data_IF_222729672979
#
_entry.id   IF_222729672979
#
_cell.length_a   1.000
_cell.length_b   1.000
_cell.length_c   1.000
_cell.angle_alpha   90.00
_cell.angle_beta   90.00
_cell.angle_gamma   90.00
#
_symmetry.space_group_name_H-M   'P 1'
#
loop_
_entity.id
_entity.type
_entity.pdbx_description
1 polymer ?
#
# COMPACT_ATOMS: atom_id res chain seq x y z
N UNK A 1 -24.36 32.10 19.07
CA UNK A 1 -23.06 31.70 18.67
C UNK A 1 -22.77 30.56 20.23
N UNK A 2 -22.96 29.36 19.75
CA UNK A 2 -22.72 28.12 20.73
C UNK A 2 -21.40 28.07 20.96
N UNK A 3 -21.01 28.96 22.59
CA UNK A 3 -19.14 28.06 22.34
C UNK A 3 -19.50 26.55 23.15
N UNK A 4 -18.48 25.64 22.54
CA UNK A 4 -18.65 24.15 22.49
C UNK A 4 -17.35 24.45 23.19
N UNK A 5 -17.17 24.11 24.17
CA UNK A 5 -15.74 23.53 24.82
C UNK A 5 -15.69 22.08 24.33
N UNK A 6 -14.42 22.12 23.33
CA UNK A 6 -13.99 20.73 22.85
C UNK A 6 -12.75 20.33 23.56
N UNK A 7 -12.64 19.20 24.21
CA UNK A 7 -11.95 18.55 25.07
C UNK A 7 -10.87 18.03 23.75
N UNK A 8 -9.74 18.35 23.26
CA UNK A 8 -9.09 17.80 22.50
C UNK A 8 -7.99 16.67 23.45
N UNK A 9 -8.24 15.60 22.67
CA UNK A 9 -7.10 15.02 23.19
C UNK A 9 -6.42 14.27 22.68
N UNK A 10 -5.00 15.05 22.73
CA UNK A 10 -3.94 14.56 21.38
C UNK A 10 -3.21 13.78 21.76
N UNK A 11 -3.05 12.62 21.24
CA UNK A 11 -2.52 11.25 21.46
C UNK A 11 -0.60 11.58 20.70
N UNK A 12 0.24 10.95 21.38
CA UNK A 12 1.32 10.72 20.26
C UNK A 12 0.93 9.92 19.18
N UNK A 13 1.01 10.27 17.56
CA UNK A 13 1.03 9.46 16.42
C UNK A 13 2.25 8.58 16.36
N UNK A 14 3.49 9.14 17.11
CA UNK A 14 4.52 8.29 16.79
C UNK A 14 4.35 6.93 17.12
N UNK A 15 4.91 6.07 15.84
CA UNK A 15 4.65 4.73 16.14
C UNK A 15 6.44 4.50 16.19
N UNK A 16 6.78 4.21 17.68
CA UNK A 16 8.72 3.90 17.80
C UNK A 16 8.41 2.55 17.49
N UNK A 17 7.46 1.91 17.84
CA UNK A 17 7.36 0.15 16.92
C UNK A 17 7.78 -0.04 15.60
N UNK A 18 7.92 0.72 14.96
CA UNK A 18 7.53 0.64 13.46
C UNK A 18 8.88 1.22 12.57
N UNK A 19 10.28 0.59 12.30
CA UNK A 19 11.91 1.34 11.53
C UNK A 19 11.28 1.60 10.58
N UNK A 20 11.48 2.24 9.75
CA UNK A 20 11.03 2.47 8.72
C UNK A 20 12.79 2.69 7.42
N UNK A 21 12.15 2.06 6.67
CA UNK A 21 13.75 1.89 5.67
C UNK A 21 13.10 2.21 3.91
N UNK A 22 14.42 2.47 3.32
CA UNK A 22 14.36 2.97 2.30
C UNK A 22 15.60 2.03 1.55
N UNK A 23 15.63 1.21 -0.02
CA UNK A 23 16.37 0.45 -0.47
C UNK A 23 16.38 1.13 -1.65
N UNK A 24 17.41 1.59 -2.67
CA UNK A 24 17.52 1.76 -3.73
C UNK A 24 18.34 0.39 -4.21
N UNK A 25 17.15 0.50 -5.55
CA UNK A 25 17.60 -0.57 -6.64
C UNK A 25 17.58 0.17 -8.49
N UNK A 26 18.17 -0.63 -9.24
CA UNK A 26 18.39 -0.13 -10.48
C UNK A 26 16.84 -0.64 -11.31
N UNK A 27 16.33 -1.67 -11.43
CA UNK A 27 14.77 -2.24 -11.70
C UNK A 27 14.81 -3.09 -10.94
N UNK A 28 13.21 -3.28 -11.46
CA UNK A 28 11.98 -4.08 -10.81
C UNK A 28 12.81 -5.97 -10.48
N UNK A 29 13.49 -6.17 -11.45
CA UNK A 29 14.72 -7.12 -11.23
C UNK A 29 15.47 -7.68 -10.22
N UNK A 30 16.40 -6.18 -9.63
CA UNK A 30 17.13 -6.46 -8.52
C UNK A 30 16.48 -6.34 -7.08
N UNK A 31 15.31 -5.45 -7.44
CA UNK A 31 13.68 -5.57 -6.48
C UNK A 31 13.62 -6.91 -6.36
N UNK A 32 12.96 -7.92 -6.77
CA UNK A 32 12.27 -8.69 -6.74
C UNK A 32 14.02 -9.94 -6.35
N UNK A 33 14.77 -9.87 -6.46
CA UNK A 33 15.69 -10.79 -6.48
C UNK A 33 16.37 -10.51 -4.56
N UNK A 34 16.29 -9.21 -4.41
CA UNK A 34 16.22 -8.69 -3.34
C UNK A 34 15.12 -9.48 -2.34
N UNK A 35 14.01 -9.02 -2.73
CA UNK A 35 12.59 -9.66 -2.07
C UNK A 35 12.12 -10.70 -1.52
N UNK A 36 13.01 -12.22 -2.28
CA UNK A 36 12.76 -13.02 -2.80
C UNK A 36 13.14 -13.72 -1.53
N UNK A 37 14.55 -14.15 -1.00
CA UNK A 37 15.06 -14.09 0.20
C UNK A 37 14.74 -13.76 1.07
N UNK A 38 14.04 -12.41 1.35
CA UNK A 38 13.84 -11.83 2.44
C UNK A 38 12.74 -11.72 2.92
N UNK A 39 12.04 -12.49 1.67
CA UNK A 39 10.13 -13.09 2.56
C UNK A 39 10.40 -14.50 3.38
N UNK A 40 11.60 -14.81 3.69
CA UNK A 40 11.58 -16.04 4.34
C UNK A 40 11.91 -15.94 6.03
N UNK A 41 11.99 -14.42 6.41
CA UNK A 41 12.06 -14.43 7.68
C UNK A 41 11.54 -13.08 7.61
N UNK A 42 10.44 -12.39 7.00
CA UNK A 42 9.55 -10.85 6.84
C UNK A 42 8.58 -11.29 8.18
N UNK A 43 8.01 -12.41 8.52
CA UNK A 43 6.49 -12.13 8.93
C UNK A 43 5.60 -12.24 7.97
N UNK A 44 4.41 -12.31 8.91
CA UNK A 44 3.45 -11.18 7.96
C UNK A 44 3.22 -10.05 7.21
N UNK A 45 3.25 -10.13 5.54
CA UNK A 45 3.56 -8.94 4.97
C UNK A 45 2.62 -8.87 3.89
N UNK A 46 2.55 -7.05 4.14
CA UNK A 46 2.00 -6.45 2.70
C UNK A 46 2.97 -6.14 2.05
N UNK A 47 2.44 -6.66 0.57
CA UNK A 47 3.13 -5.53 -0.70
C UNK A 47 2.38 -4.84 -1.42
N UNK A 48 2.91 -3.63 -1.11
CA UNK A 48 2.18 -2.74 -2.16
C UNK A 48 2.45 -2.54 -3.46
N UNK A 49 2.10 -2.32 -4.50
CA UNK A 49 2.41 -2.19 -5.65
C UNK A 49 1.39 -1.55 -6.58
N UNK A 50 1.41 -0.57 -7.65
CA UNK A 50 1.15 0.47 -8.32
C UNK A 50 -0.01 -0.13 -9.11
N UNK A 51 0.40 -1.22 -9.92
CA UNK A 51 -1.13 -1.72 -10.59
C UNK A 51 -1.35 -3.10 -10.22
N UNK A 52 -2.57 -3.45 -11.02
CA UNK A 52 -2.87 -4.75 -10.79
C UNK A 52 -2.15 -5.59 -11.80
N UNK A 53 -2.01 -5.03 -12.55
CA UNK A 53 -0.82 -6.23 -13.61
C UNK A 53 0.54 -6.74 -13.20
N UNK A 54 0.98 -5.72 -12.32
CA UNK A 54 2.01 -5.58 -11.47
C UNK A 54 1.60 -6.60 -10.63
N UNK A 55 0.86 -6.40 -10.04
CA UNK A 55 0.65 -7.09 -8.40
C UNK A 55 -0.03 -8.71 -8.77
N UNK A 56 -0.39 -8.74 -10.05
CA UNK A 56 -0.79 -10.87 -9.93
C UNK A 56 0.71 -11.26 -10.66
N UNK A 57 1.87 -10.34 -11.58
CA UNK A 57 3.17 -10.61 -11.80
C UNK A 57 4.34 -10.90 -11.27
N UNK A 58 4.31 -10.01 -10.11
CA UNK A 58 4.95 -10.09 -8.71
C UNK A 58 4.20 -11.32 -7.79
N UNK A 59 3.19 -10.95 -7.30
CA UNK A 59 2.15 -12.54 -6.87
C UNK A 59 2.87 -13.82 -7.62
N UNK A 60 2.92 -14.08 -8.50
CA UNK A 60 3.22 -15.05 -9.21
C UNK A 60 4.48 -15.54 -9.02
N UNK A 61 5.69 -14.92 -9.33
CA UNK A 61 6.93 -15.14 -8.74
C UNK A 61 7.12 -15.33 -7.32
N UNK A 62 6.36 -14.60 -6.74
CA UNK A 62 6.80 -15.10 -4.81
C UNK A 62 5.81 -16.60 -5.00
N UNK A 63 4.90 -16.74 -5.70
CA UNK A 63 4.46 -18.12 -5.51
C UNK A 63 5.43 -19.05 -5.60
N UNK A 64 5.77 -18.58 -7.27
CA UNK A 64 7.00 -20.19 -7.94
C UNK A 64 8.54 -19.95 -6.70
N UNK A 65 8.30 -18.96 -6.16
CA UNK A 65 9.52 -19.24 -4.89
C UNK A 65 9.29 -19.88 -3.92
N UNK A 66 8.13 -20.39 -3.87
CA UNK A 66 7.52 -21.35 -2.82
C UNK A 66 6.63 -20.85 -1.65
N UNK A 67 6.57 -19.35 -1.85
CA UNK A 67 5.33 -18.65 -0.60
C UNK A 67 4.28 -18.58 -1.30
N UNK A 68 3.40 -18.91 0.04
CA UNK A 68 1.68 -18.71 -0.20
C UNK A 68 1.48 -17.46 -0.05
N UNK A 69 0.85 -16.78 -1.11
CA UNK A 69 0.43 -15.39 -1.64
C UNK A 69 -0.88 -15.59 -1.43
N UNK A 70 -1.62 -14.55 -1.44
CA UNK A 70 -2.82 -13.44 -1.71
C UNK A 70 -2.66 -12.46 -2.43
N UNK A 71 -3.63 -11.75 -3.30
CA UNK A 71 -3.43 -11.11 -4.54
C UNK A 71 -4.59 -10.39 -4.05
N UNK A 72 -4.42 -8.61 -3.90
CA UNK A 72 -5.60 -7.92 -3.75
C UNK A 72 -5.91 -6.60 -4.68
N UNK A 73 -6.70 -6.19 -5.27
CA UNK A 73 -7.17 -5.28 -5.80
C UNK A 73 -8.43 -4.83 -6.38
N UNK A 74 -8.66 -3.73 -6.81
CA UNK A 74 -10.08 -3.01 -6.84
C UNK A 74 -10.94 -4.16 -7.74
N UNK A 75 -10.29 -4.74 -9.03
CA UNK A 75 -11.46 -5.39 -9.30
C UNK A 75 -11.73 -6.91 -9.02
N UNK A 76 -11.14 -6.96 -7.55
CA UNK A 76 -11.48 -8.77 -7.20
C UNK A 76 -13.45 -8.05 -6.70
N UNK A 77 -14.24 -9.57 -6.53
CA UNK A 77 -15.64 -9.45 -6.23
C UNK A 77 -15.68 -9.37 -4.71
N UNK A 78 -16.60 -8.87 -4.14
CA UNK A 78 -16.74 -8.94 -3.17
C UNK A 78 -16.36 -10.07 -2.15
N UNK A 79 -16.51 -11.18 -2.81
CA UNK A 79 -16.46 -12.59 -1.92
C UNK A 79 -14.87 -13.10 -2.28
N UNK A 80 -14.22 -12.87 -3.68
CA UNK A 80 -12.98 -12.69 -3.20
C UNK A 80 -12.15 -11.70 -2.69
N UNK A 81 -12.44 -10.70 -2.16
CA UNK A 81 -11.89 -9.96 -1.11
C UNK A 81 -12.42 -10.42 0.05
N UNK A 82 -12.77 -10.60 0.16
CA UNK A 82 -13.44 -11.13 1.89
C UNK A 82 -12.72 -12.53 2.03
N UNK A 83 -12.79 -13.44 0.82
CA UNK A 83 -11.84 -14.58 1.42
C UNK A 83 -10.39 -14.49 1.43
N UNK A 84 -9.54 -13.38 0.68
CA UNK A 84 -8.02 -13.50 0.95
C UNK A 84 -7.76 -12.79 1.96
N UNK A 85 -9.09 -12.00 2.50
CA UNK A 85 -8.61 -11.15 3.86
C UNK A 85 -8.63 -12.29 4.98
N UNK A 86 -9.70 -13.41 4.81
CA UNK A 86 -9.99 -13.90 5.85
C UNK A 86 -8.88 -15.03 6.18
N UNK A 87 -8.04 -15.60 4.86
CA UNK A 87 -6.77 -15.99 5.10
C UNK A 87 -5.94 -15.35 5.42
N UNK A 88 -5.70 -14.19 5.16
CA UNK A 88 -4.62 -13.39 5.40
C UNK A 88 -4.68 -13.26 7.02
N UNK A 89 -6.33 -12.87 7.49
CA UNK A 89 -6.15 -13.10 9.27
C UNK A 89 -6.11 -14.15 9.64
N UNK A 90 -6.19 -15.59 9.25
CA UNK A 90 -6.17 -16.20 10.15
C UNK A 90 -4.67 -16.93 9.98
N UNK A 91 -3.71 -16.14 8.90
CA UNK A 91 -2.39 -16.35 8.64
C UNK A 91 -2.51 -17.73 7.65
N UNK A 92 -3.34 -18.27 6.97
CA UNK A 92 -3.37 -19.25 6.33
C UNK A 92 -2.11 -18.99 4.94
N UNK A 93 -2.52 -17.47 4.58
CA UNK A 93 -1.71 -16.86 4.09
C UNK A 93 -0.50 -15.88 4.50
N UNK A 94 0.51 -15.74 4.85
CA UNK A 94 1.42 -14.90 5.36
C UNK A 94 2.02 -13.81 4.31
N UNK A 95 1.32 -13.68 2.88
CA UNK A 95 2.04 -12.61 2.14
C UNK A 95 1.13 -12.44 1.60
N UNK A 96 0.48 -10.59 1.04
CA UNK A 96 -0.13 -10.09 0.20
C UNK A 96 0.13 -9.32 -0.95
N UNK A 97 -0.25 -9.91 -1.95
CA UNK A 97 0.37 -8.53 -2.80
C UNK A 97 -0.84 -7.52 -3.19
N UNK A 98 -0.75 -6.46 -3.07
CA UNK A 98 -1.80 -5.22 -3.05
C UNK A 98 -1.58 -4.18 -3.41
N UNK A 99 -2.46 -3.92 -4.03
CA UNK A 99 -2.79 -2.25 -4.66
C UNK A 99 -3.01 -1.19 -3.72
N UNK A 100 -3.47 -0.02 -3.45
CA UNK A 100 -3.54 1.03 -2.15
C UNK A 100 -5.37 0.59 -2.17
N UNK A 101 -5.84 -0.16 -2.70
CA UNK A 101 -7.46 -0.82 -2.49
C UNK A 101 -7.53 -1.72 -1.36
N UNK A 102 -5.99 -2.60 -0.68
CA UNK A 102 -5.92 -3.13 0.69
C UNK A 102 -6.00 -2.25 1.58
N UNK A 103 -6.73 -2.42 2.41
CA UNK A 103 -6.34 -1.71 3.67
C UNK A 103 -7.83 -1.52 4.47
N UNK A 104 -8.96 -0.63 4.07
CA UNK A 104 -10.04 -0.47 4.96
C UNK A 104 -10.79 -1.33 5.19
N UNK A 105 -10.83 -1.42 6.76
CA UNK A 105 -11.53 -2.47 7.32
C UNK A 105 -10.49 -3.57 7.51
N UNK A 106 -8.89 -3.50 7.74
CA UNK A 106 -8.58 -5.02 7.61
C UNK A 106 -7.53 -4.65 9.62
N UNK A 107 -8.16 -5.28 9.89
CA UNK A 107 -7.53 -5.12 11.69
C UNK A 107 -6.52 -6.53 11.88
N UNK A 108 -5.50 -6.69 11.27
CA UNK A 108 -4.53 -7.86 11.86
C UNK A 108 -4.01 -6.61 12.38
N UNK A 109 -3.02 -7.09 13.56
CA UNK A 109 -2.59 -6.23 14.63
C UNK A 109 -0.92 -6.80 14.69
N UNK A 110 -0.72 -8.18 13.82
CA UNK A 110 0.38 -8.44 13.92
C UNK A 110 1.34 -8.74 12.26
N UNK A 111 0.69 -7.58 11.57
CA UNK A 111 1.68 -7.37 10.43
C UNK A 111 3.10 -7.00 11.02
N UNK A 112 4.27 -8.04 10.58
CA UNK A 112 5.48 -7.39 10.56
C UNK A 112 6.25 -6.41 9.61
N UNK A 113 5.47 -6.38 8.77
CA UNK A 113 6.05 -6.23 7.21
C UNK A 113 5.09 -5.09 6.52
N UNK A 114 5.52 -4.25 5.95
CA UNK A 114 4.98 -3.51 4.86
C UNK A 114 6.04 -3.50 4.01
N UNK A 115 5.85 -3.65 2.67
CA UNK A 115 6.93 -2.94 1.58
C UNK A 115 5.90 -2.43 0.67
N UNK A 116 6.61 -1.20 0.12
CA UNK A 116 6.45 -0.36 -1.10
C UNK A 116 7.18 -0.81 -1.68
N UNK A 117 7.12 -1.96 -2.46
CA UNK A 117 7.39 -2.65 -4.21
C UNK A 117 7.31 -1.08 -5.31
N UNK A 118 6.34 -0.37 -5.49
CA UNK A 118 6.24 1.28 -5.92
C UNK A 118 6.41 1.86 -4.90
N UNK A 119 6.65 3.37 -5.34
CA UNK A 119 6.22 4.37 -4.43
C UNK A 119 4.44 4.67 -3.88
N UNK A 120 4.55 5.16 -2.99
CA UNK A 120 2.99 5.30 -2.44
C UNK A 120 2.68 6.98 -3.33
N UNK A 121 0.82 6.54 -3.98
CA UNK A 121 0.53 7.88 -4.76
C UNK A 121 1.25 9.18 -3.67
N UNK A 122 0.69 9.29 -2.54
CA UNK A 122 0.96 10.60 -1.72
C UNK A 122 1.11 10.11 -0.18
N UNK A 123 2.06 11.09 0.36
CA UNK A 123 2.68 10.87 1.98
C UNK A 123 1.58 10.41 2.70
N UNK A 124 0.21 10.89 2.37
CA UNK A 124 -1.22 10.48 3.26
C UNK A 124 -1.32 8.99 3.37
N UNK A 125 -1.52 8.37 1.84
CA UNK A 125 -1.39 6.64 1.74
C UNK A 125 -0.62 6.11 1.91
N UNK A 126 1.07 6.78 2.15
CA UNK A 126 2.36 6.08 2.29
C UNK A 126 1.74 6.12 4.57
N UNK A 127 1.38 7.12 4.89
CA UNK A 127 1.41 6.81 6.24
C UNK A 127 0.08 6.29 6.92
N UNK A 128 -0.83 5.88 5.76
CA UNK A 128 -1.78 5.43 5.87
C UNK A 128 -1.46 3.69 5.91
N UNK A 129 -1.03 3.29 4.97
CA UNK A 129 -0.18 1.81 4.61
C UNK A 129 0.48 1.59 5.44
N UNK A 130 1.68 2.36 5.80
CA UNK A 130 2.80 1.89 7.28
C UNK A 130 2.21 1.69 8.41
N UNK A 131 1.21 2.53 8.69
CA UNK A 131 0.18 2.08 9.99
C UNK A 131 -0.15 0.95 10.21
N UNK A 132 -0.35 0.03 9.13
CA UNK A 132 -0.80 -1.59 9.74
C UNK A 132 -0.07 -2.37 10.13
N UNK A 133 1.35 -1.68 10.06
CA UNK A 133 2.31 -2.42 10.65
C UNK A 133 2.62 -2.47 12.82
N UNK A 134 2.69 -3.41 13.24
CA UNK A 134 3.10 -3.83 14.63
C UNK A 134 1.81 -2.84 15.28
N UNK A 135 0.32 -3.02 14.77
CA UNK A 135 -0.71 -2.70 15.57
C UNK A 135 -0.69 -3.32 17.00
N UNK A 136 -0.44 -4.55 17.66
CA UNK A 136 0.14 -4.90 18.62
C UNK A 136 1.23 -4.64 19.56
N UNK A 137 2.15 -2.78 19.11
CA UNK A 137 3.18 -2.66 19.71
C UNK A 137 4.20 -3.27 19.97
N UNK A 138 4.54 -4.56 18.78
CA UNK A 138 5.91 -5.47 18.78
C UNK A 138 6.40 -4.80 17.58
N UNK A 139 7.75 -5.42 17.57
CA UNK A 139 8.60 -4.32 16.51
C UNK A 139 8.57 -5.01 15.25
N UNK A 140 7.96 -3.88 14.18
CA UNK A 140 7.87 -4.07 12.95
C UNK A 140 8.55 -3.22 12.22
N UNK A 141 8.29 -3.13 10.61
CA UNK A 141 8.79 -2.62 9.75
C UNK A 141 7.83 -2.30 8.26
N UNK A 142 8.68 -1.14 7.88
CA UNK A 142 8.32 -0.90 6.80
C UNK A 142 8.98 0.16 5.92
N UNK A 143 9.52 -0.92 4.56
CA UNK A 143 10.40 -0.55 3.38
C UNK A 143 9.76 -0.26 2.31
N UNK A 144 10.25 0.96 2.23
CA UNK A 144 10.34 1.47 0.52
C UNK A 144 11.39 1.01 -0.63
N UNK A 145 10.85 0.44 -1.41
CA UNK A 145 11.79 0.00 -2.91
C UNK A 145 11.98 0.96 -3.60
N UNK A 146 13.15 1.81 -3.83
CA UNK A 146 13.43 2.56 -4.90
C UNK A 146 14.04 2.84 -6.26
N UNK A 147 13.57 2.53 -7.24
CA UNK A 147 13.83 3.05 -8.51
C UNK A 147 13.86 4.34 -9.28
N UNK A 148 14.57 4.71 -10.39
CA UNK A 148 14.58 5.67 -10.94
C UNK A 148 12.90 6.45 -11.27
N UNK A 149 13.01 4.93 -12.03
CA UNK A 149 11.54 4.98 -12.83
C UNK A 149 10.18 5.30 -11.88
N UNK A 150 10.03 4.65 -10.64
CA UNK A 150 9.65 5.46 -9.69
C UNK A 150 8.81 6.93 -9.79
N UNK A 151 9.97 7.65 -9.75
CA UNK A 151 9.83 9.60 -10.04
C UNK A 151 8.28 9.32 -11.14
N UNK A 152 9.01 9.18 -12.46
CA UNK A 152 7.73 8.99 -13.33
C UNK A 152 6.60 8.56 -12.82
N UNK A 153 6.47 7.34 -12.45
CA UNK A 153 5.26 6.41 -12.47
C UNK A 153 4.24 7.76 -11.23
N UNK A 154 5.10 8.07 -10.14
CA UNK A 154 4.70 8.86 -8.95
C UNK A 154 4.28 10.15 -9.52
N UNK A 155 4.98 11.30 -10.46
CA UNK A 155 4.54 12.44 -11.27
C UNK A 155 3.63 11.77 -12.34
N UNK A 156 3.53 11.12 -13.13
CA UNK A 156 2.53 10.66 -13.99
C UNK A 156 0.98 10.31 -13.07
N UNK A 157 1.11 9.88 -12.19
CA UNK A 157 -0.52 9.49 -11.40
C UNK A 157 -0.69 10.85 -10.57
N UNK A 158 0.27 11.83 -9.68
CA UNK A 158 -0.30 13.03 -9.17
C UNK A 158 -0.45 13.95 -10.61
N UNK A 159 -0.22 13.69 -11.56
CA UNK A 159 -0.46 14.68 -12.95
C UNK A 159 -2.05 13.90 -13.23
N UNK A 160 -2.29 12.77 -13.39
CA UNK A 160 -3.52 12.40 -13.46
C UNK A 160 -4.88 12.73 -12.44
N UNK A 161 -4.17 12.93 -11.02
CA UNK A 161 -5.36 13.35 -10.14
C UNK A 161 -5.24 14.48 -10.51
N UNK A 162 -4.71 15.66 -10.62
CA UNK A 162 -5.08 17.13 -11.05
C UNK A 162 -5.50 17.49 -12.56
N UNK A 163 -6.82 18.04 -12.24
CA UNK A 163 -7.36 18.88 -13.27
C UNK A 163 -6.87 19.84 -13.60
N UNK A 164 -6.11 20.45 -14.77
CA UNK A 164 -5.81 21.12 -14.85
C UNK A 164 -6.95 22.32 -14.95
N UNK A 165 -6.71 23.69 -15.27
CA UNK A 165 -7.59 25.02 -14.72
C UNK A 165 -8.28 25.23 -16.36
N UNK A 166 -7.70 24.37 -17.39
CA UNK A 166 -8.59 24.07 -18.62
C UNK A 166 -9.84 23.57 -18.39
N UNK A 167 -9.21 21.89 -17.78
CA UNK A 167 -10.64 21.06 -17.47
C UNK A 167 -11.66 21.33 -17.23
N UNK A 168 -11.74 22.67 -15.86
CA UNK A 168 -12.69 22.63 -15.11
C UNK A 168 -13.27 24.02 -15.98
N UNK A 169 -12.32 24.89 -16.84
CA UNK A 169 -12.98 25.83 -17.83
C UNK A 169 -14.08 25.01 -18.97
N UNK A 170 -13.85 23.93 -19.51
CA UNK A 170 -14.29 22.92 -20.26
C UNK A 170 -15.55 22.30 -19.91
N UNK A 171 -15.38 22.19 -18.32
CA UNK A 171 -16.84 21.40 -17.61
C UNK A 171 -17.72 22.16 -17.35
N UNK A 172 -17.41 23.88 -17.23
CA UNK A 172 -18.47 25.00 -16.91
C UNK A 172 -19.10 25.14 -18.03
N UNK A 173 -18.30 25.05 -19.30
CA UNK A 173 -18.92 26.19 -20.40
C UNK A 173 -19.94 24.34 -21.15
N UNK A 174 -20.03 23.64 -21.06
CA UNK A 174 -20.54 22.70 -20.91
C UNK A 174 -21.49 22.83 -20.28
N UNK A 175 -22.05 22.98 -19.07
CA UNK A 175 -23.18 23.38 -18.45
C UNK A 175 -24.07 24.54 -18.41
N UNK A 176 -23.21 25.76 -19.49
CA UNK A 176 -24.15 26.38 -19.91
C UNK A 176 -25.29 26.64 -21.04
N UNK A 177 -24.96 25.55 -21.77
CA UNK A 177 -25.37 25.17 -22.84
C UNK A 177 -26.39 24.09 -23.06
N UNK A 178 -27.40 24.41 -22.00
CA UNK A 178 -28.62 23.85 -21.65
C UNK A 178 -29.68 24.50 -20.71
#
# INVERSE_FOLDING_TARGET
ILSIDLNVIKTSMNRDNISLQHKNFNDDEEKIKWLIPFLSYSGPTIIYISSKKRCLELAKLIYEAGFLTGIYHGDLSYQERQTVQQQFLNNDIPIIVATSAFGMGINKKDIRTVIHFHLSSSPSNYLQEIGRAGRDGKPSQAISLYQPDDSFILETLLFADMMTEEDISMSVSYTHLR
#
